data_IF_534922046057
#
_entry.id   IF_534922046057
#
_cell.length_a   1.000
_cell.length_b   1.000
_cell.length_c   1.000
_cell.angle_alpha   90.00
_cell.angle_beta   90.00
_cell.angle_gamma   90.00
#
_symmetry.space_group_name_H-M   'P 1'
#
loop_
_entity.id
_entity.type
_entity.pdbx_description
1 polymer ?
#
# COMPACT_ATOMS: atom_id res chain seq x y z
N UNK A 1 2.50 -9.83 2.19
CA UNK A 1 1.86 -9.64 3.44
C UNK A 1 0.32 -9.25 3.27
N UNK A 2 -0.63 -10.08 3.44
CA UNK A 2 -2.39 -9.70 3.09
C UNK A 2 -3.02 -9.17 3.45
N UNK A 3 -3.73 -8.23 4.06
CA UNK A 3 -4.54 -8.02 4.82
C UNK A 3 -6.20 -7.71 4.07
N UNK A 4 -6.96 -9.04 4.59
CA UNK A 4 -8.48 -8.81 3.47
C UNK A 4 -9.60 -8.21 4.42
N UNK A 5 -10.46 -7.74 3.35
CA UNK A 5 -11.36 -6.78 3.93
C UNK A 5 -12.76 -7.40 3.47
N UNK A 6 -13.78 -7.26 3.97
CA UNK A 6 -14.89 -7.46 3.25
C UNK A 6 -15.39 -6.66 1.99
N UNK A 7 -16.40 -7.35 1.24
CA UNK A 7 -16.60 -6.50 -0.13
C UNK A 7 -17.10 -5.20 -0.38
N UNK A 8 -17.86 -4.32 0.79
CA UNK A 8 -18.31 -3.44 1.02
C UNK A 8 -17.42 -2.54 1.50
N UNK A 9 -16.32 -2.96 2.18
CA UNK A 9 -15.60 -2.18 3.34
C UNK A 9 -14.70 -1.28 1.69
N UNK A 10 -14.49 -0.34 2.39
CA UNK A 10 -13.45 0.63 1.64
C UNK A 10 -11.95 0.06 2.48
N UNK A 11 -10.57 0.52 1.78
CA UNK A 11 -9.85 -0.12 1.88
C UNK A 11 -8.58 1.08 2.53
N UNK A 12 -9.21 2.30 2.64
CA UNK A 12 -8.23 3.58 2.92
C UNK A 12 -8.37 2.83 4.88
N UNK A 13 -9.17 3.05 5.31
CA UNK A 13 -8.98 2.62 6.95
C UNK A 13 -8.12 1.43 7.73
N UNK A 14 -7.49 0.51 6.36
CA UNK A 14 -6.96 -0.65 6.61
C UNK A 14 -5.68 -0.13 6.67
N UNK A 15 -5.41 0.87 5.31
CA UNK A 15 -4.21 1.66 5.51
C UNK A 15 -2.61 1.58 6.67
N UNK A 16 -3.34 2.18 7.90
CA UNK A 16 -2.68 1.98 8.81
C UNK A 16 -1.88 0.41 9.49
N UNK A 17 -3.23 -0.81 9.74
CA UNK A 17 -3.38 -2.07 9.84
C UNK A 17 -2.19 -2.36 9.03
N UNK A 18 -1.98 -2.45 7.60
CA UNK A 18 -0.89 -2.60 6.72
C UNK A 18 0.25 -2.08 7.03
N UNK A 19 0.33 -1.08 7.26
CA UNK A 19 1.54 -0.61 7.40
C UNK A 19 2.29 -1.00 9.01
N UNK A 20 1.41 -1.20 9.81
CA UNK A 20 2.23 -1.69 11.32
C UNK A 20 2.41 -3.39 11.26
N UNK A 21 1.99 -3.95 9.70
CA UNK A 21 2.87 -4.90 9.74
C UNK A 21 3.88 -5.38 8.46
N UNK A 22 4.22 -4.06 8.13
CA UNK A 22 5.63 -4.27 7.46
C UNK A 22 6.77 -4.09 8.22
N UNK A 23 7.81 -4.81 8.14
CA UNK A 23 9.25 -5.11 8.56
C UNK A 23 10.10 -4.88 7.61
N UNK A 24 10.93 -4.11 7.84
CA UNK A 24 12.48 -3.52 6.91
C UNK A 24 13.43 -3.91 7.33
N UNK A 25 13.84 -4.90 6.83
CA UNK A 25 15.45 -5.46 7.30
C UNK A 25 16.45 -4.14 7.39
N UNK A 26 17.06 -4.20 7.96
CA UNK A 26 18.47 -3.33 8.40
C UNK A 26 19.52 -3.95 8.59
N UNK A 27 20.78 -3.23 8.59
CA UNK A 27 21.89 -4.41 8.51
C UNK A 27 22.35 -5.17 9.74
N UNK A 28 21.81 -4.87 11.12
CA UNK A 28 21.80 -5.68 12.20
C UNK A 28 20.80 -4.96 13.32
N UNK A 29 20.32 -5.67 14.12
CA UNK A 29 19.27 -6.32 15.13
C UNK A 29 17.80 -6.13 14.79
N UNK A 30 17.06 -5.48 14.99
CA UNK A 30 15.34 -5.76 14.89
C UNK A 30 15.22 -4.94 14.04
N UNK A 31 14.29 -5.51 12.81
CA UNK A 31 13.69 -5.03 11.80
C UNK A 31 12.95 -4.06 12.33
N UNK A 32 13.07 -2.83 11.72
CA UNK A 32 11.98 -1.33 11.49
C UNK A 32 11.11 -1.95 11.52
N UNK A 33 10.25 -1.36 11.85
CA UNK A 33 8.26 -0.88 11.62
C UNK A 33 8.50 0.40 10.72
N UNK A 34 9.08 1.18 10.73
CA UNK A 34 9.07 2.61 9.44
C UNK A 34 9.79 2.22 8.45
N UNK A 35 8.70 2.57 7.35
CA UNK A 35 9.04 2.84 6.04
C UNK A 35 9.91 4.25 5.69
N UNK A 36 10.80 4.42 5.13
CA UNK A 36 11.31 5.81 4.79
C UNK A 36 10.36 6.71 4.12
N UNK A 37 9.81 6.16 2.92
CA UNK A 37 8.75 6.46 2.26
C UNK A 37 7.69 5.55 1.49
N UNK A 38 6.35 6.04 1.51
CA UNK A 38 5.41 5.41 1.19
C UNK A 38 4.67 5.79 0.10
N UNK A 39 4.62 4.50 -1.14
CA UNK A 39 3.52 5.22 -2.32
C UNK A 39 1.95 4.62 -2.22
N UNK A 40 1.27 5.12 -2.27
CA UNK A 40 -0.19 4.86 -2.34
C UNK A 40 -1.33 5.72 -3.42
N UNK A 41 -2.30 4.86 -3.86
CA UNK A 41 -3.02 5.93 -4.63
C UNK A 41 -3.40 7.23 -4.25
N UNK A 42 -4.09 7.92 -5.05
CA UNK A 42 -4.94 9.00 -4.72
C UNK A 42 -5.84 8.79 -3.62
N UNK A 43 -6.46 7.49 -3.60
CA UNK A 43 -7.86 7.15 -2.24
C UNK A 43 -7.07 7.01 -1.23
N UNK A 44 -5.79 6.76 -0.99
CA UNK A 44 -5.37 7.24 0.33
C UNK A 44 -4.61 8.62 1.16
N UNK A 45 -4.89 9.31 -0.08
CA UNK A 45 -4.48 10.69 0.42
C UNK A 45 -5.40 11.60 1.86
N UNK A 46 -6.24 10.48 2.18
CA UNK A 46 -7.22 11.05 3.54
C UNK A 46 -6.08 11.81 4.71
N UNK A 47 -6.61 12.90 5.02
CA UNK A 47 -5.85 13.36 6.59
C UNK A 47 -5.64 12.68 7.26
N UNK A 48 -6.34 11.59 8.19
CA UNK A 48 -5.73 10.91 8.99
C UNK A 48 -4.76 9.88 8.87
N UNK A 49 -4.80 9.42 7.15
CA UNK A 49 -3.90 8.84 7.06
C UNK A 49 -2.18 9.80 6.82
N UNK A 50 -2.58 11.00 6.49
CA UNK A 50 -1.25 11.91 6.30
C UNK A 50 -1.04 12.04 7.71
N UNK A 51 -1.73 12.55 8.69
CA UNK A 51 -1.68 12.68 10.17
C UNK A 51 -0.85 11.56 10.70
N UNK A 52 -0.93 10.64 10.08
CA UNK A 52 -0.44 9.07 10.89
C UNK A 52 1.17 9.19 10.13
N UNK A 53 1.21 9.19 8.78
CA UNK A 53 2.45 9.25 8.28
C UNK A 53 3.56 10.16 8.67
N UNK A 54 2.78 11.49 8.88
CA UNK A 54 3.69 12.48 9.72
C UNK A 54 4.04 11.87 11.39
N UNK A 55 3.21 11.59 11.63
CA UNK A 55 3.61 10.91 13.03
C UNK A 55 4.83 10.42 13.40
N UNK A 56 4.60 9.59 12.33
CA UNK A 56 5.62 8.75 11.83
C UNK A 56 6.73 8.87 11.36
N UNK A 57 6.80 10.20 11.51
CA UNK A 57 8.21 10.41 9.78
C UNK A 57 8.37 10.11 8.63
N UNK A 58 7.51 9.46 8.12
CA UNK A 58 7.40 8.08 7.22
C UNK A 58 7.07 9.59 6.03
N UNK A 59 7.37 9.70 5.09
CA UNK A 59 7.56 10.47 3.62
C UNK A 59 6.34 10.24 2.70
N UNK A 60 5.20 10.69 2.80
CA UNK A 60 3.57 10.01 2.25
C UNK A 60 4.20 10.48 0.78
N UNK A 61 4.19 9.74 -0.09
CA UNK A 61 4.20 9.67 -1.83
C UNK A 61 2.72 9.23 -2.22
N UNK A 62 1.70 10.22 -2.04
CA UNK A 62 0.70 9.92 -2.32
C UNK A 62 -0.02 11.25 -3.37
N UNK A 63 -0.69 11.45 -4.37
CA UNK A 63 -0.78 12.24 -4.83
C UNK A 63 -2.41 13.06 -4.30
N UNK A 64 -2.49 14.07 -3.97
CA UNK A 64 -3.46 15.07 -4.21
C UNK A 64 -5.03 14.51 -4.24
N UNK A 65 -6.07 14.74 -4.10
CA UNK A 65 -7.08 15.12 -5.27
C UNK A 65 -7.10 15.97 -5.51
N UNK A 66 -7.89 16.36 -6.53
CA UNK A 66 -7.77 17.86 -7.77
C UNK A 66 -8.72 18.61 -6.35
N UNK A 67 -9.79 18.37 -6.21
CA UNK A 67 -10.85 18.97 -5.72
C UNK A 67 -9.83 19.61 -3.64
N UNK A 68 -9.04 18.78 -3.32
CA UNK A 68 -8.52 18.60 -2.20
C UNK A 68 -7.60 20.09 -2.29
N UNK A 69 -6.94 19.62 -3.68
CA UNK A 69 -6.01 20.63 -3.43
C UNK A 69 -6.21 22.28 -3.97
N UNK A 70 -7.27 22.13 -4.93
CA UNK A 70 -8.41 23.54 -5.43
C UNK A 70 -8.68 24.24 -4.04
N UNK A 71 -9.79 23.05 -3.06
CA UNK A 71 -10.09 23.91 -1.80
C UNK A 71 -8.83 24.16 -0.98
N UNK A 72 -7.76 23.80 -0.95
CA UNK A 72 -6.47 23.85 -0.35
C UNK A 72 -6.24 25.67 -0.82
N UNK A 73 -6.08 25.30 -1.81
CA UNK A 73 -5.91 26.98 -2.67
C UNK A 73 -6.87 28.27 -2.67
N UNK A 74 -8.39 27.62 -2.25
CA UNK A 74 -9.63 28.60 -2.03
C UNK A 74 -9.14 28.90 -0.50
N UNK A 75 -8.87 28.31 0.21
CA UNK A 75 -8.82 28.29 1.24
C UNK A 75 -7.26 28.88 2.33
N UNK A 76 -6.18 29.61 0.93
CA UNK A 76 -5.33 30.77 1.54
C UNK A 76 -4.24 29.86 2.39
N UNK A 77 -4.08 30.59 3.72
CA UNK A 77 -3.26 30.00 4.88
C UNK A 77 -3.50 29.41 5.32
N UNK A 78 -5.05 29.59 5.48
CA UNK A 78 -5.75 28.45 6.08
C UNK A 78 -6.03 27.46 5.95
N UNK A 79 -5.90 26.82 4.55
CA UNK A 79 -5.51 25.74 3.57
C UNK A 79 -4.26 24.69 3.88
N UNK A 80 -2.82 25.67 4.41
CA UNK A 80 -2.18 24.23 5.23
C UNK A 80 -1.13 23.96 3.93
N UNK A 81 -0.06 23.56 4.68
CA UNK A 81 1.15 23.32 3.49
C UNK A 81 0.94 22.45 2.49
N UNK A 82 1.61 22.88 1.02
CA UNK A 82 1.46 21.81 -0.25
C UNK A 82 1.92 20.54 0.13
N UNK A 83 1.20 19.40 -0.67
CA UNK A 83 1.60 18.19 -0.60
C UNK A 83 3.49 18.15 -1.35
N UNK A 84 4.49 18.06 -1.19
CA UNK A 84 5.56 17.46 -1.60
C UNK A 84 4.80 16.31 -2.42
N UNK A 85 5.12 16.06 -3.87
CA UNK A 85 5.19 14.92 -4.68
C UNK A 85 6.45 14.58 -5.19
N UNK A 86 6.64 13.10 -5.01
CA UNK A 86 7.54 13.08 -6.06
C UNK A 86 7.69 11.90 -6.61
N UNK A 87 7.70 12.45 -8.05
CA UNK A 87 6.88 11.55 -9.32
C UNK A 87 7.59 10.20 -9.16
N UNK A 88 9.31 10.31 -9.29
CA UNK A 88 9.78 8.85 -9.17
C UNK A 88 9.62 8.14 -8.42
N UNK A 89 9.53 8.34 -7.11
CA UNK A 89 8.83 8.07 -6.34
C UNK A 89 7.91 7.30 -6.33
N UNK A 90 6.77 7.84 -7.04
CA UNK A 90 5.19 7.42 -7.48
C UNK A 90 5.75 6.19 -8.37
N UNK A 91 6.12 6.31 -9.27
CA UNK A 91 6.54 5.44 -10.19
C UNK A 91 6.77 4.16 -10.13
N UNK A 92 7.65 3.73 -8.93
CA UNK A 92 7.89 2.99 -8.15
C UNK A 92 6.34 1.76 -7.56
N UNK A 93 5.33 2.35 -7.52
CA UNK A 93 3.48 1.49 -7.29
C UNK A 93 3.25 1.06 -8.19
N UNK A 94 4.06 0.77 -9.93
CA UNK A 94 3.87 -0.06 -10.43
C UNK A 94 3.92 -1.36 -10.22
N UNK A 95 5.23 -2.14 -9.49
CA UNK A 95 5.48 -2.98 -8.67
C UNK A 95 4.52 -3.59 -8.21
N UNK A 96 4.16 -2.70 -7.35
CA UNK A 96 3.23 -3.41 -6.72
C UNK A 96 2.02 -4.32 -7.41
N UNK A 97 1.47 -3.01 -8.16
CA UNK A 97 0.18 -3.46 -9.14
C UNK A 97 0.47 -4.89 -10.24
N UNK A 98 1.92 -4.22 -10.41
CA UNK A 98 2.39 -6.13 -11.07
C UNK A 98 2.39 -6.93 -10.39
N UNK A 99 2.63 -7.16 -8.91
CA UNK A 99 2.10 -7.94 -8.09
C UNK A 99 1.40 -8.71 -8.13
N UNK A 100 0.19 -7.57 -7.97
CA UNK A 100 -1.17 -7.87 -7.80
C UNK A 100 -1.96 -8.83 -9.24
N UNK A 101 -1.31 -8.52 -10.37
CA UNK A 101 -1.76 -8.41 -11.68
C UNK A 101 -1.31 -10.23 -11.82
N UNK A 102 0.17 -10.48 -11.40
CA UNK A 102 0.51 -12.00 -11.18
C UNK A 102 -0.11 -12.52 -10.19
N UNK A 103 -0.63 -12.36 -9.16
CA UNK A 103 -1.33 -12.89 -8.38
C UNK A 103 -2.70 -13.27 -8.93
N UNK A 104 -3.55 -12.30 -9.49
CA UNK A 104 -4.71 -12.62 -10.21
C UNK A 104 -4.71 -13.54 -11.48
N UNK A 105 -3.33 -13.81 -12.34
CA UNK A 105 -3.33 -15.11 -13.13
C UNK A 105 -3.99 -16.29 -12.91
N UNK A 106 -4.14 -16.81 -11.36
CA UNK A 106 -4.86 -17.79 -10.99
C UNK A 106 -6.36 -17.36 -10.90
N UNK A 107 -7.00 -18.22 -11.63
CA UNK A 107 -8.50 -17.71 -11.48
C UNK A 107 -9.18 -17.60 -10.43
N UNK A 108 -9.42 -18.45 -9.47
CA UNK A 108 -10.04 -18.55 -8.48
C UNK A 108 -9.50 -17.60 -7.68
N UNK A 109 -8.29 -17.08 -7.46
CA UNK A 109 -7.82 -15.89 -6.60
C UNK A 109 -8.75 -14.38 -7.10
N UNK A 110 -8.31 -14.31 -8.57
CA UNK A 110 -9.15 -13.20 -9.63
C UNK A 110 -10.70 -12.95 -9.44
N UNK A 111 -11.61 -14.26 -9.53
CA UNK A 111 -12.59 -14.64 -9.50
C UNK A 111 -13.51 -14.29 -7.93
N UNK A 112 -12.63 -14.57 -6.85
CA UNK A 112 -13.10 -14.96 -5.35
C UNK A 112 -13.99 -15.50 -5.64
N UNK A 113 -13.38 -17.13 -5.72
CA UNK A 113 -14.28 -18.17 -5.58
C UNK A 113 -14.27 -18.70 -4.44
N UNK A 114 -13.40 -18.74 -3.68
CA UNK A 114 -13.66 -19.03 -1.98
C UNK A 114 -14.26 -18.08 -1.33
N UNK A 115 -15.69 -18.73 -0.86
CA UNK A 115 -16.24 -17.87 0.08
C UNK A 115 -15.43 -17.96 1.57
N UNK A 116 -14.81 -18.53 2.10
CA UNK A 116 -14.05 -18.77 3.54
C UNK A 116 -12.69 -17.66 3.23
N UNK A 117 -12.80 -16.74 4.35
CA UNK A 117 -11.84 -15.89 4.47
C UNK A 117 -10.41 -16.43 4.84
N UNK A 118 -10.52 -18.09 5.28
CA UNK A 118 -9.21 -18.88 5.51
C UNK A 118 -9.21 -19.11 4.33
N UNK A 119 -9.70 -20.11 3.56
CA UNK A 119 -9.28 -20.86 1.95
C UNK A 119 -8.91 -19.72 1.06
N UNK A 120 -8.95 -18.25 0.88
CA UNK A 120 -9.04 -17.85 0.10
C UNK A 120 -7.26 -16.78 0.60
N UNK A 121 -7.23 -16.84 2.19
CA UNK A 121 -6.10 -15.80 2.30
C UNK A 121 -4.76 -17.45 2.26
N UNK A 122 -5.31 -18.51 2.45
CA UNK A 122 -4.36 -19.60 1.88
C UNK A 122 -3.47 -19.48 0.42
N UNK A 123 -5.16 -19.37 -0.28
CA UNK A 123 -4.85 -19.26 -1.69
C UNK A 123 -3.73 -18.17 -2.24
N UNK A 124 -3.79 -17.16 -1.59
CA UNK A 124 -3.24 -15.50 -1.77
C UNK A 124 -1.52 -16.27 -1.29
N UNK A 125 -1.50 -16.81 0.00
CA UNK A 125 -0.56 -16.78 0.56
C UNK A 125 0.27 -18.23 -0.22
N UNK A 126 -0.28 -18.84 -0.42
CA UNK A 126 0.54 -20.70 -0.97
C UNK A 126 0.31 -19.63 -2.77
N UNK A 127 0.19 -18.66 -3.52
CA UNK A 127 0.79 -18.18 -5.11
C UNK A 127 1.48 -17.05 -4.63
N UNK A 128 1.45 -16.07 -3.61
CA UNK A 128 2.65 -15.43 -3.17
C UNK A 128 3.89 -16.55 -2.97
N UNK A 129 3.90 -17.44 -2.20
CA UNK A 129 5.58 -18.21 -1.97
C UNK A 129 5.48 -18.66 -3.44
N UNK A 130 4.48 -19.44 -3.75
CA UNK A 130 5.20 -19.83 -5.45
C UNK A 130 6.08 -18.42 -6.35
N UNK A 131 5.09 -17.67 -6.17
CA UNK A 131 6.07 -15.97 -6.76
C UNK A 131 7.56 -15.98 -6.24
N UNK A 132 7.65 -16.17 -5.06
CA UNK A 132 9.10 -15.98 -4.31
C UNK A 132 9.78 -16.48 -4.43
N UNK A 133 9.48 -18.24 -4.55
CA UNK A 133 10.59 -19.07 -4.43
C UNK A 133 10.80 -18.92 -6.42
N UNK A 134 9.73 -19.17 -7.11
CA UNK A 134 10.07 -18.27 -8.41
C UNK A 134 11.35 -17.55 -8.75
N UNK A 135 11.37 -16.56 -7.85
CA UNK A 135 12.03 -14.95 -7.64
C UNK A 135 13.64 -15.64 -7.77
N UNK A 136 13.68 -16.10 -6.49
CA UNK A 136 14.63 -16.91 -5.61
C UNK A 136 15.51 -17.64 -6.71
N UNK A 137 15.18 -19.25 -7.47
CA UNK A 137 15.39 -19.84 -8.11
C UNK A 137 16.20 -19.46 -9.85
N UNK A 138 14.99 -18.35 -10.17
CA UNK A 138 15.61 -17.46 -11.27
C UNK A 138 16.63 -15.99 -11.29
N UNK A 139 17.09 -15.86 -10.13
CA UNK A 139 18.13 -15.27 -10.02
C UNK A 139 19.71 -15.96 -9.93
N UNK A 140 20.11 -15.70 -10.70
CA UNK A 140 21.50 -16.45 -11.02
C UNK A 140 22.63 -16.45 -9.58
#
# INVERSE_FOLDING_TARGET
>A
MFVLTPGQAADSPQFQTVLGQIRVPGSLGRPRTRPGAVAADKAYSSKANRAYLRRRGITAVIPEKVDQAANRRKRGSAGGRPVAFDVDRYRQRNTVERCFQKIKTWRGIATRYDKSLQNYAAGLHLRGSIMWLKRITTAP
#
